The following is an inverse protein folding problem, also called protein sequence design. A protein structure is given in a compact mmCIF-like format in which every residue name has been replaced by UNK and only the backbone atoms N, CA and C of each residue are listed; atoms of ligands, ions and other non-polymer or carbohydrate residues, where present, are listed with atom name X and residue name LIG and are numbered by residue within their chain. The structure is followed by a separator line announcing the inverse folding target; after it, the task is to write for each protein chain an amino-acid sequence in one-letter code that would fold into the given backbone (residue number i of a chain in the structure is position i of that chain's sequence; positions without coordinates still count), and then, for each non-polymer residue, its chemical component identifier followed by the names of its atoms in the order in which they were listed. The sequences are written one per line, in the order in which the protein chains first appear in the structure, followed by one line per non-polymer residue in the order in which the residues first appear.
data_IF_532118738597
#
_entry.id   IF_532118738597
#
_cell.length_a   1.000
_cell.length_b   1.000
_cell.length_c   1.000
_cell.angle_alpha   90.00
_cell.angle_beta   90.00
_cell.angle_gamma   90.00
#
_symmetry.space_group_name_H-M   'P 1'
#
loop_
_entity.id
_entity.type
_entity.pdbx_description
1 polymer ?
#
# COMPACT_ATOMS: atom_id res chain seq x y z
N UNK A 1 -32.26 10.42 0.65
CA UNK A 1 -31.62 10.41 -0.25
C UNK A 1 -32.06 9.32 -1.58
N UNK A 2 -32.24 9.69 -2.70
CA UNK A 2 -33.00 9.72 -4.00
C UNK A 2 -33.21 8.45 -3.78
N UNK A 3 -34.51 7.84 -4.28
CA UNK A 3 -34.64 6.30 -4.16
C UNK A 3 -33.51 6.04 -5.34
N UNK A 4 -32.66 4.91 -5.63
CA UNK A 4 -31.93 4.45 -6.71
C UNK A 4 -32.77 3.62 -7.57
N UNK A 5 -33.59 2.65 -6.95
CA UNK A 5 -34.63 1.96 -7.25
C UNK A 5 -35.12 1.74 -9.25
N UNK A 6 -35.29 3.54 -9.12
CA UNK A 6 -35.62 3.51 -10.23
C UNK A 6 -35.10 4.35 -11.44
N UNK A 7 -33.60 4.22 -11.73
CA UNK A 7 -32.46 4.68 -12.15
C UNK A 7 -31.73 3.77 -12.62
N UNK A 8 -32.14 2.52 -12.48
CA UNK A 8 -30.93 1.59 -12.98
C UNK A 8 -31.97 -0.14 -13.74
N UNK A 9 -31.33 -0.32 -14.81
CA UNK A 9 -31.65 -1.15 -15.93
C UNK A 9 -29.99 -2.59 -15.57
N UNK A 10 -30.73 -3.49 -15.51
CA UNK A 10 -28.73 -4.44 -15.51
C UNK A 10 -29.34 -5.32 -16.16
N UNK A 11 -28.65 -6.01 -17.31
CA UNK A 11 -28.64 -6.71 -18.49
C UNK A 11 -27.09 -8.11 -18.26
N UNK A 12 -27.60 -8.84 -18.30
CA UNK A 12 -25.83 -10.26 -18.58
C UNK A 12 -25.78 -10.65 -19.99
N UNK A 13 -25.18 -10.50 -20.40
CA UNK A 13 -24.73 -11.93 -21.91
C UNK A 13 -24.91 -13.43 -21.35
N UNK A 14 -25.74 -13.67 -20.90
CA UNK A 14 -26.36 -15.09 -20.31
C UNK A 14 -26.83 -14.75 -18.74
N UNK A 15 -26.67 -16.42 -18.73
CA UNK A 15 -27.44 -16.94 -17.04
C UNK A 15 -25.51 -16.17 -16.41
N UNK A 16 -26.06 -16.05 -14.83
CA UNK A 16 -24.85 -16.19 -13.91
C UNK A 16 -23.95 -16.80 -13.48
N UNK A 17 -22.73 -17.24 -14.05
CA UNK A 17 -21.70 -18.29 -13.36
C UNK A 17 -21.00 -17.83 -12.42
N UNK A 18 -20.12 -18.99 -12.02
CA UNK A 18 -18.82 -19.00 -11.62
C UNK A 18 -17.87 -18.17 -12.09
N UNK A 19 -17.78 -18.26 -13.27
CA UNK A 19 -16.48 -17.10 -13.92
C UNK A 19 -16.80 -15.83 -13.79
N UNK A 20 -18.19 -15.52 -14.02
CA UNK A 20 -18.31 -13.92 -14.28
C UNK A 20 -18.45 -14.30 -15.36
N UNK A 21 -19.65 -12.73 -16.01
CA UNK A 21 -19.98 -13.17 -17.71
C UNK A 21 -20.09 -11.82 -17.55
N UNK A 22 -20.04 -10.74 -18.92
CA UNK A 22 -20.13 -9.10 -19.15
C UNK A 22 -21.49 -8.99 -18.45
N UNK A 23 -21.83 -7.46 -17.69
CA UNK A 23 -23.21 -7.17 -17.11
C UNK A 23 -22.70 -5.64 -18.07
N UNK A 24 -23.95 -5.38 -18.60
CA UNK A 24 -24.25 -3.68 -19.46
C UNK A 24 -25.48 -3.26 -17.73
N UNK A 25 -24.78 -1.73 -17.51
CA UNK A 25 -25.53 -1.35 -16.26
C UNK A 25 -25.99 -0.05 -17.36
N UNK A 26 -27.32 0.05 -17.19
CA UNK A 26 -27.84 1.34 -17.60
C UNK A 26 -28.65 2.04 -16.29
N UNK A 27 -27.83 3.67 -16.29
CA UNK A 27 -28.27 4.40 -15.91
C UNK A 27 -28.53 5.48 -15.85
N UNK A 28 -29.46 6.37 -15.45
CA UNK A 28 -30.49 7.94 -15.77
C UNK A 28 -30.19 8.46 -14.51
N UNK A 29 -30.48 9.62 -14.50
CA UNK A 29 -30.32 10.95 -13.87
C UNK A 29 -32.06 11.08 -13.13
N UNK A 30 -33.27 10.66 -14.18
CA UNK A 30 -34.30 10.39 -13.95
C UNK A 30 -34.47 9.16 -13.25
N UNK A 31 -35.70 8.66 -13.31
CA UNK A 31 -36.26 7.53 -13.16
C UNK A 31 -36.61 7.17 -14.78
N UNK A 32 -36.54 5.84 -14.63
CA UNK A 32 -37.22 4.82 -15.97
C UNK A 32 -38.25 5.14 -16.09
N UNK A 33 -38.66 5.59 -17.26
CA UNK A 33 -40.48 5.56 -17.63
C UNK A 33 -40.87 4.12 -18.31
N UNK A 34 -42.11 3.54 -17.39
CA UNK A 34 -42.47 2.19 -18.43
C UNK A 34 -42.42 2.17 -19.72
N UNK A 35 -42.73 3.19 -20.85
CA UNK A 35 -42.24 3.22 -22.02
C UNK A 35 -40.97 2.97 -22.46
N UNK A 36 -39.34 3.23 -21.89
CA UNK A 36 -38.41 2.93 -21.88
C UNK A 36 -37.76 2.08 -21.34
N UNK A 37 -38.45 1.27 -20.02
CA UNK A 37 -38.34 -0.17 -19.68
C UNK A 37 -39.10 -1.58 -21.17
N UNK A 38 -40.16 -0.85 -21.77
CA UNK A 38 -40.65 -1.53 -22.59
C UNK A 38 -39.68 -1.80 -24.00
N UNK A 39 -39.47 -0.15 -24.38
CA UNK A 39 -37.83 -0.36 -25.03
C UNK A 39 -36.57 -1.41 -25.30
N UNK A 40 -36.23 -1.35 -23.99
CA UNK A 40 -35.54 -2.39 -23.85
C UNK A 40 -35.49 -3.54 -23.16
N UNK A 41 -36.93 -4.36 -22.74
CA UNK A 41 -37.54 -5.76 -22.87
C UNK A 41 -37.48 -6.07 -24.22
N UNK A 42 -37.96 -5.09 -25.28
CA UNK A 42 -38.19 -5.44 -26.69
C UNK A 42 -36.29 -5.84 -27.38
N UNK A 43 -36.25 -4.65 -27.39
CA UNK A 43 -34.52 -5.43 -27.15
C UNK A 43 -33.87 -6.52 -27.18
N UNK A 44 -34.07 -6.80 -25.63
CA UNK A 44 -33.58 -8.10 -25.02
C UNK A 44 -34.69 -9.17 -25.73
N UNK A 45 -35.62 -9.26 -26.48
CA UNK A 45 -36.15 -10.09 -26.97
C UNK A 45 -35.68 -10.34 -28.18
N UNK A 46 -34.56 -9.39 -28.90
CA UNK A 46 -34.19 -9.93 -29.90
C UNK A 46 -32.81 -10.34 -30.08
N UNK A 47 -32.42 -10.64 -28.68
CA UNK A 47 -31.38 -10.63 -28.94
C UNK A 47 -31.33 -12.47 -27.45
N UNK A 48 -31.18 -13.55 -27.60
CA UNK A 48 -31.56 -14.70 -27.27
C UNK A 48 -30.80 -14.90 -25.89
N UNK A 49 -29.32 -14.19 -25.98
CA UNK A 49 -27.98 -14.11 -25.15
C UNK A 49 -28.49 -13.30 -23.76
N UNK A 50 -29.18 -12.41 -23.95
CA UNK A 50 -29.76 -11.24 -22.79
C UNK A 50 -30.52 -11.30 -21.86
N UNK A 51 -29.96 -11.54 -20.75
CA UNK A 51 -31.04 -11.69 -19.67
C UNK A 51 -31.02 -10.73 -18.62
N UNK A 52 -31.99 -10.55 -18.32
CA UNK A 52 -32.80 -9.16 -17.59
C UNK A 52 -32.42 -9.47 -16.41
N UNK A 53 -31.18 -8.81 -15.23
CA UNK A 53 -31.25 -9.21 -13.70
C UNK A 53 -31.55 -8.16 -13.04
N UNK A 54 -32.13 -6.88 -13.56
CA UNK A 54 -32.93 -5.71 -12.62
C UNK A 54 -33.35 -4.74 -13.58
N UNK A 55 -34.72 -4.90 -13.36
CA UNK A 55 -35.57 -3.08 -13.67
C UNK A 55 -36.50 -3.16 -12.44
N UNK A 56 -36.53 -1.49 -12.59
CA UNK A 56 -37.59 -1.15 -11.57
C UNK A 56 -38.79 -1.53 -11.72
N UNK A 57 -39.19 -1.86 -12.32
CA UNK A 57 -40.66 -2.45 -12.61
C UNK A 57 -40.57 -4.56 -12.34
N UNK A 58 -39.73 -5.26 -12.82
CA UNK A 58 -39.40 -6.24 -12.55
C UNK A 58 -37.69 -6.65 -12.03
N UNK A 59 -38.32 -6.41 -10.74
CA UNK A 59 -36.82 -6.60 -9.34
C UNK A 59 -36.87 -8.36 -9.23
N UNK A 60 -35.93 -9.21 -9.99
CA UNK A 60 -35.40 -10.38 -9.87
C UNK A 60 -35.02 -10.35 -8.04
N UNK A 61 -35.27 -11.59 -7.46
CA UNK A 61 -34.51 -11.58 -5.96
C UNK A 61 -33.00 -12.24 -6.72
N UNK A 62 -32.19 -11.40 -7.36
CA UNK A 62 -30.33 -11.71 -6.93
C UNK A 62 -29.54 -10.70 -6.11
N UNK A 63 -28.17 -10.14 -6.14
CA UNK A 63 -27.43 -9.57 -5.63
C UNK A 63 -27.35 -8.07 -5.65
N UNK A 64 -27.60 -7.67 -7.63
CA UNK A 64 -28.10 -6.41 -8.18
C UNK A 64 -29.17 -6.24 -7.32
N UNK A 65 -30.24 -6.27 -7.06
CA UNK A 65 -31.53 -6.51 -7.03
C UNK A 65 -31.24 -5.91 -4.92
N UNK A 66 -30.76 -6.97 -4.51
CA UNK A 66 -30.75 -6.09 -3.02
C UNK A 66 -29.96 -5.00 -3.22
N UNK A 67 -28.56 -5.02 -3.66
CA UNK A 67 -27.57 -3.71 -3.57
C UNK A 67 -28.62 -2.36 -3.66
N UNK A 68 -28.98 -2.50 -4.70
CA UNK A 68 -29.96 -1.37 -5.88
C UNK A 68 -31.41 -1.27 -4.95
N UNK A 69 -31.88 -1.88 -4.51
CA UNK A 69 -33.11 -1.62 -3.47
C UNK A 69 -32.88 -1.22 -2.26
N UNK A 70 -31.63 -1.86 -1.88
CA UNK A 70 -31.12 -1.51 0.17
C UNK A 70 -30.87 -0.10 0.00
N UNK A 71 -30.49 0.99 -1.34
CA UNK A 71 -29.93 1.98 -1.30
C UNK A 71 -28.93 2.11 -0.34
N UNK A 72 -28.57 1.41 0.08
CA UNK A 72 -27.22 1.77 0.96
C UNK A 72 -26.55 0.51 0.94
N UNK A 73 -24.93 0.96 -0.20
CA UNK A 73 -24.18 0.56 -0.95
C UNK A 73 -22.80 0.06 0.47
N UNK A 74 -23.43 1.18 1.68
CA UNK A 74 -21.80 0.22 2.53
C UNK A 74 -22.71 -1.17 3.70
N UNK A 75 -23.95 -1.01 3.86
CA UNK A 75 -24.63 -2.00 4.60
C UNK A 75 -24.31 -3.28 3.39
N UNK A 76 -24.64 -3.50 2.57
CA UNK A 76 -24.83 -4.09 1.46
C UNK A 76 -23.20 -4.99 1.73
N UNK A 77 -22.45 -3.92 1.06
CA UNK A 77 -21.11 -4.30 1.12
C UNK A 77 -20.58 -5.29 2.10
N UNK A 78 -21.22 -4.94 3.47
CA UNK A 78 -20.13 -5.62 5.16
C UNK A 78 -20.69 -6.71 4.83
N UNK A 79 -22.03 -6.82 4.16
CA UNK A 79 -22.29 -8.41 4.16
C UNK A 79 -22.68 -9.01 3.41
N UNK A 80 -22.19 -8.71 2.21
CA UNK A 80 -21.70 -9.46 0.77
C UNK A 80 -20.70 -10.53 0.91
N UNK A 81 -20.52 -11.21 0.26
CA UNK A 81 -19.49 -12.32 0.18
C UNK A 81 -17.77 -11.78 -0.50
N UNK A 82 -17.98 -11.38 -1.39
CA UNK A 82 -17.00 -10.34 -1.17
C UNK A 82 -16.81 -9.33 -1.18
N UNK A 83 -15.42 -8.52 -1.59
CA UNK A 83 -15.38 -7.02 -1.09
C UNK A 83 -15.51 -6.46 -2.55
N UNK A 84 -16.57 -6.01 -2.25
CA UNK A 84 -17.39 -4.68 -3.47
C UNK A 84 -17.14 -2.77 -3.06
N UNK A 85 -16.40 -3.07 -1.96
CA UNK A 85 -16.42 -1.53 -1.94
C UNK A 85 -15.87 -0.67 -2.79
N UNK A 86 -16.11 0.34 -3.26
CA UNK A 86 -15.67 1.18 -3.87
C UNK A 86 -14.30 1.89 -3.87
N UNK A 87 -14.29 1.25 -5.21
CA UNK A 87 -12.08 1.99 -4.68
C UNK A 87 -12.25 3.46 -4.96
N UNK A 88 -11.07 3.84 -4.11
CA UNK A 88 -10.40 5.35 -4.40
C UNK A 88 -9.00 5.58 -4.42
N UNK A 89 -8.69 7.16 -4.81
CA UNK A 89 -7.28 6.93 -5.25
C UNK A 89 -6.24 6.68 -4.15
N UNK A 90 -6.90 6.52 -2.41
CA UNK A 90 -6.18 5.96 -1.58
C UNK A 90 -6.06 4.39 -1.20
N UNK A 91 -6.88 3.72 -1.58
CA UNK A 91 -6.95 2.16 -2.32
C UNK A 91 -7.55 1.71 -3.61
N UNK A 92 -6.36 2.01 -4.35
CA UNK A 92 -6.33 1.92 -5.74
C UNK A 92 -6.48 0.09 -6.04
N UNK A 93 -7.32 -0.38 -5.18
CA UNK A 93 -6.78 -2.14 -5.77
C UNK A 93 -8.39 -2.79 -5.94
N UNK A 94 -8.64 -2.73 -6.87
CA UNK A 94 -9.76 -2.77 -7.80
C UNK A 94 -9.89 -4.66 -8.17
N UNK A 95 -8.61 -5.20 -8.02
CA UNK A 95 -8.72 -6.63 -8.41
C UNK A 95 -8.71 -7.36 -6.97
N UNK A 96 -8.80 -6.83 -5.81
CA UNK A 96 -8.98 -7.64 -4.81
C UNK A 96 -10.30 -7.52 -3.93
N UNK A 97 -11.04 -8.57 -4.44
CA UNK A 97 -12.30 -8.66 -4.08
C UNK A 97 -12.71 -9.63 -2.70
N UNK A 98 -11.33 -10.32 -2.37
CA UNK A 98 -11.49 -10.92 -0.83
C UNK A 98 -11.23 -10.68 0.24
N UNK A 99 -12.55 -10.48 1.01
CA UNK A 99 -12.42 -10.04 2.63
C UNK A 99 -11.66 -10.84 3.53
N UNK A 100 -10.29 -10.42 4.43
CA UNK A 100 -9.67 -11.25 5.14
C UNK A 100 -9.70 -12.14 6.02
N UNK A 101 -11.89 -11.35 6.38
CA UNK A 101 -12.11 -12.69 7.25
C UNK A 101 -12.45 -13.95 6.77
N UNK A 102 -12.31 -13.99 5.90
CA UNK A 102 -12.54 -15.31 4.81
C UNK A 102 -11.50 -16.25 4.98
N UNK A 103 -10.08 -15.33 4.85
CA UNK A 103 -8.68 -15.86 4.47
C UNK A 103 -8.48 -16.51 5.92
N UNK A 104 -8.95 -16.23 6.98
CA UNK A 104 -9.04 -16.94 8.49
C UNK A 104 -10.02 -18.03 8.95
N UNK A 105 -10.84 -18.36 7.75
CA UNK A 105 -12.09 -19.69 7.76
C UNK A 105 -11.98 -19.83 6.74
N UNK A 106 -10.71 -20.90 7.08
CA UNK A 106 -9.87 -21.45 5.90
C UNK A 106 -10.86 -22.89 5.97
N UNK A 107 -12.44 -23.06 6.27
CA UNK A 107 -13.37 -24.03 6.12
C UNK A 107 -14.59 -24.07 5.20
N UNK A 108 -14.77 -23.08 4.25
CA UNK A 108 -15.24 -22.90 2.76
C UNK A 108 -14.72 -23.53 1.88
N UNK A 109 -15.84 -24.64 1.02
CA UNK A 109 -15.66 -25.48 0.29
C UNK A 109 -16.01 -23.67 -1.25
N UNK A 110 -14.66 -23.29 -1.83
CA UNK A 110 -14.59 -22.21 -2.51
C UNK A 110 -14.76 -23.07 -4.03
N UNK A 111 -15.63 -21.90 -4.62
CA UNK A 111 -15.88 -22.12 -6.05
C UNK A 111 -14.90 -21.52 -7.43
N UNK A 112 -15.04 -21.54 -8.96
CA UNK A 112 -13.99 -21.17 -9.73
C UNK A 112 -13.71 -19.55 -9.32
N UNK A 113 -14.50 -18.82 -9.05
CA UNK A 113 -14.03 -17.02 -9.74
C UNK A 113 -13.58 -17.13 -7.77
N UNK A 114 -13.57 -17.93 -6.73
CA UNK A 114 -12.92 -17.87 -5.55
C UNK A 114 -11.24 -18.46 -5.88
N UNK A 115 -10.88 -19.02 -7.17
CA UNK A 115 -9.21 -19.17 -7.27
C UNK A 115 -8.40 -18.09 -7.87
N UNK A 116 -9.66 -17.60 -8.97
CA UNK A 116 -8.36 -16.49 -9.62
C UNK A 116 -8.22 -14.89 -9.34
N UNK A 117 -9.13 -15.08 -8.44
CA UNK A 117 -9.39 -13.56 -7.76
C UNK A 117 -8.06 -13.95 -6.19
N UNK A 118 -8.65 -15.30 -6.10
CA UNK A 118 -7.62 -15.51 -4.39
C UNK A 118 -6.18 -15.93 -4.94
N UNK A 119 -5.74 -15.89 -6.00
CA UNK A 119 -4.14 -16.12 -6.64
C UNK A 119 -3.31 -15.36 -6.51
N UNK A 120 -3.79 -13.74 -6.59
CA UNK A 120 -3.39 -12.82 -6.34
C UNK A 120 -3.03 -12.49 -4.32
N UNK A 121 -3.97 -12.64 -3.83
CA UNK A 121 -3.63 -12.65 -2.38
C UNK A 121 -2.65 -13.91 -1.56
N UNK A 122 -3.33 -14.86 -2.28
CA UNK A 122 -2.42 -16.46 -1.85
C UNK A 122 -0.88 -15.95 -2.04
N UNK A 123 -0.71 -15.39 -3.59
CA UNK A 123 0.83 -15.63 -3.76
C UNK A 123 1.41 -14.68 -2.91
N UNK A 124 0.51 -13.40 -2.46
CA UNK A 124 0.84 -12.04 -1.25
C UNK A 124 1.04 -12.91 -0.49
N UNK A 125 0.16 -13.51 0.15
CA UNK A 125 0.50 -14.09 1.15
C UNK A 125 1.32 -15.32 1.95
N UNK A 126 2.06 -15.85 0.59
CA UNK A 126 2.72 -17.13 0.37
C UNK A 126 4.06 -16.19 0.60
N UNK A 127 4.17 -15.29 -0.29
CA UNK A 127 5.73 -14.49 -0.36
C UNK A 127 6.12 -13.93 0.96
N UNK A 128 5.12 -13.37 1.76
CA UNK A 128 5.12 -12.91 3.19
C UNK A 128 5.68 -13.69 4.25
N UNK A 129 4.71 -15.59 3.97
CA UNK A 129 5.06 -16.69 4.79
C UNK A 129 6.90 -17.33 4.37
N UNK A 130 6.95 -16.97 3.44
CA UNK A 130 8.32 -17.41 2.88
C UNK A 130 9.13 -16.29 3.65
N UNK A 131 8.78 -15.28 3.02
CA UNK A 131 10.12 -13.62 3.69
C UNK A 131 9.81 -13.96 5.01
N UNK A 132 9.05 -13.98 5.94
CA UNK A 132 9.05 -14.72 7.28
C UNK A 132 10.26 -15.65 8.23
N UNK A 133 9.71 -16.88 7.06
CA UNK A 133 10.48 -18.01 7.69
C UNK A 133 11.56 -17.56 6.96
N UNK A 134 12.09 -16.79 5.98
CA UNK A 134 13.42 -16.75 6.18
C UNK A 134 14.30 -15.95 6.86
N UNK A 135 14.06 -14.67 6.87
CA UNK A 135 14.45 -13.94 8.17
C UNK A 135 14.26 -14.49 9.71
N UNK A 136 13.19 -15.45 9.72
CA UNK A 136 13.50 -16.18 10.88
C UNK A 136 15.09 -17.14 10.80
N UNK A 137 14.89 -18.35 9.93
CA UNK A 137 16.27 -19.06 9.55
C UNK A 137 17.15 -18.49 9.34
N UNK A 138 17.68 -17.30 8.37
CA UNK A 138 18.60 -17.24 7.98
C UNK A 138 19.54 -15.97 9.09
N UNK A 139 18.42 -15.22 9.68
CA UNK A 139 19.18 -14.27 10.68
C UNK A 139 18.61 -14.29 12.27
N UNK A 140 17.50 -14.85 12.58
CA UNK A 140 17.11 -14.91 13.91
C UNK A 140 17.75 -16.03 14.89
N UNK A 141 17.37 -17.57 14.14
CA UNK A 141 17.69 -18.46 14.29
C UNK A 141 19.58 -18.49 14.58
N UNK A 142 20.58 -17.77 13.35
CA UNK A 142 21.58 -17.80 14.21
C UNK A 142 22.69 -16.72 15.17
N UNK A 143 21.40 -15.63 15.14
CA UNK A 143 21.68 -15.07 16.10
C UNK A 143 21.00 -15.38 17.43
N UNK A 144 20.15 -16.10 17.85
CA UNK A 144 19.66 -16.60 18.51
C UNK A 144 20.63 -17.82 19.51
N UNK A 145 21.50 -18.34 18.27
CA UNK A 145 22.38 -19.41 18.38
C UNK A 145 24.05 -19.31 18.88
N UNK A 146 24.04 -17.94 18.38
CA UNK A 146 25.24 -17.76 18.77
C UNK A 146 25.71 -17.17 19.99
N UNK A 147 26.67 -17.60 20.37
CA UNK A 147 27.02 -17.28 21.61
C UNK A 147 26.77 -16.09 22.86
N UNK A 148 26.03 -16.37 23.88
CA UNK A 148 25.32 -15.24 24.70
C UNK A 148 26.03 -14.02 25.32
N UNK A 149 27.95 -13.89 24.67
CA UNK A 149 28.80 -13.21 24.92
C UNK A 149 28.47 -11.70 24.46
N UNK A 150 28.14 -12.24 23.26
CA UNK A 150 28.16 -10.99 22.05
C UNK A 150 26.57 -9.86 22.42
N UNK A 151 27.08 -8.74 23.55
CA UNK A 151 26.14 -8.24 23.32
C UNK A 151 25.76 -7.39 22.62
N UNK A 152 24.81 -7.82 21.68
CA UNK A 152 24.15 -7.10 20.77
C UNK A 152 23.23 -6.08 21.09
N UNK A 153 23.24 -4.35 21.12
CA UNK A 153 22.46 -3.44 21.52
C UNK A 153 21.42 -3.96 20.36
N UNK A 154 19.90 -4.24 21.44
CA UNK A 154 19.19 -4.63 20.38
C UNK A 154 18.40 -3.31 19.85
N UNK A 155 18.74 -1.96 20.81
CA UNK A 155 18.17 -0.92 20.62
C UNK A 155 18.69 -0.02 19.46
N UNK A 156 20.16 -0.11 19.38
CA UNK A 156 20.45 -0.11 17.77
C UNK A 156 20.12 -1.14 16.51
N UNK A 157 20.02 -2.59 16.83
CA UNK A 157 19.55 -3.11 15.61
C UNK A 157 18.40 -2.76 15.30
N UNK A 158 17.17 -2.38 16.26
CA UNK A 158 15.73 -1.88 15.63
C UNK A 158 16.28 -0.79 15.35
N UNK A 159 16.84 0.46 15.54
CA UNK A 159 17.12 1.68 14.64
C UNK A 159 17.01 1.17 13.28
N UNK A 160 17.90 0.09 12.89
CA UNK A 160 17.99 -0.30 11.48
C UNK A 160 16.68 -1.21 11.09
N UNK A 161 16.13 -2.14 11.28
CA UNK A 161 14.94 -2.15 11.23
C UNK A 161 13.66 -1.18 10.87
N UNK A 162 13.72 -0.13 11.84
CA UNK A 162 13.01 0.65 11.42
C UNK A 162 12.96 1.61 10.41
N UNK A 163 14.31 2.54 10.43
CA UNK A 163 14.56 2.81 9.15
C UNK A 163 14.76 1.99 7.84
N UNK A 164 14.66 1.01 8.15
CA UNK A 164 14.46 0.01 6.47
C UNK A 164 13.19 -0.24 6.12
N UNK A 165 12.42 -0.69 7.22
CA UNK A 165 10.64 -0.98 7.12
C UNK A 165 10.43 0.57 6.51
N UNK A 166 10.91 1.94 7.34
CA UNK A 166 10.39 3.32 7.18
C UNK A 166 10.55 3.53 5.90
N UNK A 167 11.97 3.42 4.67
CA UNK A 167 12.05 3.43 3.70
C UNK A 167 11.28 2.89 2.42
N UNK A 168 10.97 1.68 3.01
CA UNK A 168 10.29 1.04 1.82
C UNK A 168 9.00 1.03 1.78
N UNK A 169 8.12 1.15 2.80
CA UNK A 169 6.93 1.28 3.50
C UNK A 169 6.61 2.59 2.36
N UNK A 170 7.56 3.89 2.95
CA UNK A 170 7.05 5.29 1.73
C UNK A 170 7.43 4.76 0.24
N UNK A 171 8.37 4.66 0.61
CA UNK A 171 8.94 3.93 -1.35
C UNK A 171 8.10 3.18 -2.47
N UNK A 172 7.03 2.07 -1.80
CA UNK A 172 6.13 1.63 -2.26
C UNK A 172 4.85 2.75 -2.39
N UNK A 173 4.46 3.00 -1.07
CA UNK A 173 3.16 3.60 -1.06
C UNK A 173 3.35 5.35 -2.42
N UNK A 174 4.67 5.98 -2.69
CA UNK A 174 4.73 6.71 -3.54
C UNK A 174 4.43 5.97 -4.88
N UNK A 175 5.37 4.99 -5.07
CA UNK A 175 5.20 4.18 -6.59
C UNK A 175 3.69 4.07 -6.97
N UNK A 176 2.84 3.62 -5.85
CA UNK A 176 1.44 3.36 -6.05
C UNK A 176 0.71 4.64 -6.19
N UNK A 177 1.09 5.38 -5.49
CA UNK A 177 0.27 6.88 -5.91
C UNK A 177 0.87 7.46 -7.33
N UNK A 178 1.84 7.50 -7.22
CA UNK A 178 2.24 7.96 -8.89
C UNK A 178 2.33 7.11 -10.28
N UNK A 179 1.73 5.89 -9.94
CA UNK A 179 0.96 4.94 -11.40
C UNK A 179 -0.04 5.71 -11.87
N UNK A 180 -1.18 6.33 -11.25
CA UNK A 180 -2.06 7.03 -11.03
C UNK A 180 -2.07 8.52 -11.68
N UNK A 181 -0.67 9.16 -11.05
CA UNK A 181 -0.24 10.43 -12.08
C UNK A 181 0.45 10.42 -13.16
N UNK A 182 1.38 9.17 -13.28
CA UNK A 182 2.77 9.12 -14.33
C UNK A 182 1.08 8.20 -15.52
N UNK A 183 0.43 7.94 -15.61
CA UNK A 183 -0.77 7.30 -16.15
C UNK A 183 -0.26 5.52 -16.31
N UNK A 184 1.25 4.85 -15.75
CA UNK A 184 1.60 3.74 -16.26
C UNK A 184 2.49 3.12 -14.96
N UNK A 185 2.35 1.89 -14.62
CA UNK A 185 2.74 1.32 -13.63
C UNK A 185 4.71 1.29 -14.17
N UNK A 186 4.95 0.88 -14.69
CA UNK A 186 6.41 0.81 -15.34
C UNK A 186 6.94 2.56 -15.22
N UNK A 187 6.40 3.52 -15.75
CA UNK A 187 7.12 4.83 -15.60
C UNK A 187 7.08 4.95 -14.13
N UNK A 188 5.64 5.04 -13.39
CA UNK A 188 5.73 4.92 -11.92
C UNK A 188 6.89 4.56 -11.02
N UNK A 189 7.39 3.14 -11.47
CA UNK A 189 8.65 2.73 -10.71
C UNK A 189 9.60 3.07 -11.35
N UNK A 190 9.70 2.95 -12.13
CA UNK A 190 11.38 3.80 -13.21
C UNK A 190 11.50 5.04 -12.45
N UNK A 191 10.40 6.16 -11.93
CA UNK A 191 10.77 7.23 -11.88
C UNK A 191 11.11 7.75 -10.85
N UNK A 192 9.89 7.06 -10.21
CA UNK A 192 10.14 7.22 -8.36
C UNK A 192 11.32 6.22 -7.62
N UNK A 193 11.47 5.41 -8.30
CA UNK A 193 12.70 4.71 -7.74
C UNK A 193 13.92 5.04 -8.47
N UNK A 194 13.80 5.69 -9.77
CA UNK A 194 15.11 6.54 -9.49
C UNK A 194 15.60 7.37 -9.06
N UNK A 195 14.88 8.28 -9.28
CA UNK A 195 14.74 9.77 -8.12
C UNK A 195 15.41 9.61 -7.10
N UNK A 196 14.17 8.47 -5.93
CA UNK A 196 14.61 7.98 -4.49
C UNK A 196 15.87 7.72 -4.12
N UNK A 197 16.08 7.00 -5.33
CA UNK A 197 17.75 6.18 -5.26
C UNK A 197 18.89 7.11 -5.47
N UNK A 198 18.54 8.01 -6.40
CA UNK A 198 19.32 8.98 -7.15
C UNK A 198 19.75 10.06 -5.51
N UNK A 199 18.73 10.47 -5.17
CA UNK A 199 18.43 11.59 -4.02
C UNK A 199 19.25 11.01 -2.73
N UNK A 200 18.66 9.64 -2.53
CA UNK A 200 18.84 8.91 -0.79
C UNK A 200 20.82 8.81 -1.15
N UNK A 201 20.98 8.45 -2.40
CA UNK A 201 22.05 8.55 -2.45
C UNK A 201 23.41 9.50 -2.29
N UNK A 202 22.98 10.68 -2.93
CA UNK A 202 23.28 12.07 -2.39
C UNK A 202 23.07 12.61 -1.27
N UNK A 203 21.72 12.43 -0.68
CA UNK A 203 21.82 12.86 1.23
C UNK A 203 22.85 12.05 1.83
N UNK A 204 23.03 10.78 1.58
CA UNK A 204 23.86 9.66 2.25
C UNK A 204 25.42 10.44 1.99
N UNK A 205 25.86 10.63 0.83
CA UNK A 205 27.05 11.67 0.75
C UNK A 205 27.52 12.95 1.56
N UNK A 206 26.21 13.01 1.50
CA UNK A 206 25.88 14.74 1.96
C UNK A 206 25.71 14.78 3.60
N UNK A 207 25.20 13.63 4.11
CA UNK A 207 25.29 12.83 5.55
C UNK A 207 26.79 13.01 6.53
N UNK A 208 27.66 13.28 5.36
CA UNK A 208 29.15 13.07 6.35
C UNK A 208 29.66 14.54 6.99
N UNK A 209 28.89 15.39 6.25
CA UNK A 209 29.38 16.80 6.65
C UNK A 209 28.17 17.34 6.97
N UNK A 210 27.22 16.90 7.49
CA UNK A 210 25.61 17.70 7.80
C UNK A 210 25.50 17.18 9.06
N UNK A 211 25.62 15.43 8.89
CA UNK A 211 25.33 14.49 10.23
C UNK A 211 26.16 14.19 10.89
N UNK A 212 27.57 14.93 10.50
CA UNK A 212 29.03 14.60 11.15
C UNK A 212 28.65 13.77 12.56
N UNK A 213 28.08 14.84 13.59
CA UNK A 213 28.05 14.67 14.70
C UNK A 213 26.24 14.08 14.70
N UNK A 214 26.33 12.46 15.58
CA UNK A 214 25.29 11.69 15.66
C UNK A 214 24.10 12.92 16.17
N UNK A 215 24.60 13.21 16.60
CA UNK A 215 23.85 14.21 17.93
C UNK A 215 22.47 15.05 16.87
N UNK A 216 22.73 15.28 15.59
CA UNK A 216 22.15 16.12 14.55
C UNK A 216 21.38 14.95 13.83
N UNK A 217 21.31 13.44 14.26
CA UNK A 217 20.32 12.94 13.47
C UNK A 217 18.95 13.09 13.94
N UNK A 218 18.84 13.45 14.85
CA UNK A 218 17.18 14.14 15.03
C UNK A 218 16.69 15.13 13.82
N UNK A 219 18.02 15.83 13.22
CA UNK A 219 16.88 16.98 12.22
C UNK A 219 16.40 16.04 10.96
N UNK A 220 17.11 15.09 10.25
CA UNK A 220 16.86 14.53 9.04
C UNK A 220 15.31 13.83 9.48
N UNK A 221 15.62 13.14 10.86
CA UNK A 221 14.68 12.59 11.06
C UNK A 221 12.87 12.79 11.43
N UNK A 222 13.47 14.81 12.27
CA UNK A 222 11.98 15.25 11.80
C UNK A 222 11.84 15.90 10.56
N UNK A 223 12.50 16.15 9.87
CA UNK A 223 12.04 16.46 8.56
C UNK A 223 11.48 15.18 7.66
N UNK A 224 11.96 14.03 7.81
CA UNK A 224 11.24 13.13 6.96
C UNK A 224 9.82 12.76 7.52
N UNK A 225 9.91 12.62 9.45
CA UNK A 225 8.16 12.91 9.92
C UNK A 225 7.27 13.64 9.00
N UNK A 226 7.91 14.95 9.17
CA UNK A 226 7.34 16.29 8.76
C UNK A 226 6.55 16.29 7.46
N UNK A 227 7.55 15.83 6.75
CA UNK A 227 7.21 15.80 5.03
C UNK A 227 6.23 14.98 4.75
N UNK A 228 6.60 13.42 5.51
CA UNK A 228 5.21 12.35 5.13
C UNK A 228 3.96 12.92 5.91
N UNK A 229 4.00 13.48 6.83
CA UNK A 229 2.91 13.68 7.62
C UNK A 229 2.17 14.88 6.54
N UNK A 230 2.64 16.04 5.65
CA UNK A 230 1.89 16.46 4.90
C UNK A 230 2.06 16.16 3.68
N UNK A 231 2.50 14.68 2.81
CA UNK A 231 2.13 14.27 2.03
C UNK A 231 1.17 13.37 2.47
N UNK A 232 0.71 12.70 3.32
CA UNK A 232 -0.56 11.70 2.96
C UNK A 232 -1.87 12.68 3.22
N UNK A 233 -1.46 14.25 3.52
CA UNK A 233 -2.75 14.80 2.72
C UNK A 233 -2.79 16.30 1.37
N UNK A 234 -1.65 16.38 1.37
CA UNK A 234 -1.57 17.36 0.05
C UNK A 234 -1.03 16.27 -0.95
N UNK A 235 -0.57 15.62 -0.66
CA UNK A 235 0.09 15.03 -2.10
C UNK A 235 -1.03 14.49 -3.17
N UNK A 236 -1.89 13.68 -2.29
CA UNK A 236 -3.07 13.41 -3.10
C UNK A 236 -3.82 14.61 -3.77
N UNK A 237 -4.06 15.69 -2.94
CA UNK A 237 -5.08 16.79 -3.70
C UNK A 237 -3.81 17.57 -4.41
N UNK A 238 -2.40 17.34 -4.65
CA UNK A 238 -1.70 17.98 -5.83
C UNK A 238 -1.43 16.81 -7.04
N UNK A 239 -1.28 15.31 -7.09
CA UNK A 239 -1.21 14.51 -7.98
C UNK A 239 -2.99 14.48 -8.75
N UNK A 240 -4.05 14.77 -7.87
CA UNK A 240 -5.55 14.61 -8.45
C UNK A 240 -5.55 15.98 -9.24
N UNK A 241 -5.08 16.94 -8.96
CA UNK A 241 -5.25 18.42 -9.62
C UNK A 241 -4.28 18.21 -10.86
N UNK A 242 -3.03 17.68 -11.30
CA UNK A 242 -2.21 17.52 -12.03
C UNK A 242 -2.56 16.58 -12.67
N UNK A 243 -2.88 15.61 -12.56
CA UNK A 243 -3.46 14.03 -13.21
C UNK A 243 -3.37 14.65 -15.20
N UNK A 244 -3.36 15.60 -15.09
CA UNK A 244 -3.87 16.23 -16.70
C UNK A 244 -2.33 17.04 -17.41
N UNK A 245 -1.53 16.94 -16.95
CA UNK A 245 -0.65 17.83 -16.87
C UNK A 245 0.24 16.72 -18.20
N UNK A 246 0.87 17.69 -18.90
CA UNK A 246 2.14 16.99 -19.91
C UNK A 246 2.56 16.21 -19.14
N UNK A 247 3.46 14.70 -19.90
CA UNK A 247 4.45 14.01 -18.90
C UNK A 247 5.49 14.72 -18.78
N UNK A 248 6.11 15.69 -19.59
CA UNK A 248 7.32 16.17 -19.09
C UNK A 248 6.90 17.34 -17.71
N UNK A 249 6.24 17.95 -17.70
CA UNK A 249 5.36 18.30 -16.29
C UNK A 249 5.61 17.57 -15.20
N UNK A 250 4.75 16.59 -15.65
CA UNK A 250 4.96 15.19 -14.61
C UNK A 250 6.03 14.76 -14.43
N UNK A 251 7.13 14.78 -14.86
CA UNK A 251 8.32 14.32 -14.83
C UNK A 251 8.80 15.16 -13.87
N UNK A 252 8.75 16.43 -13.72
CA UNK A 252 9.36 17.33 -12.94
C UNK A 252 8.84 17.87 -11.66
N UNK A 253 7.23 17.80 -11.76
CA UNK A 253 6.73 17.71 -10.91
C UNK A 253 7.18 16.61 -9.51
N UNK A 254 7.16 15.52 -10.38
CA UNK A 254 7.96 14.33 -9.57
C UNK A 254 9.03 14.27 -8.46
N UNK A 255 10.21 15.04 -9.49
CA UNK A 255 11.39 15.29 -9.01
C UNK A 255 11.47 16.31 -8.02
N UNK A 256 10.19 17.45 -8.47
CA UNK A 256 10.14 18.66 -7.08
C UNK A 256 9.52 17.88 -5.51
N UNK A 257 8.84 16.84 -5.94
CA UNK A 257 8.11 15.95 -4.44
C UNK A 257 8.74 15.11 -4.17
N UNK A 258 9.71 14.23 -5.04
CA UNK A 258 10.41 13.10 -4.58
C UNK A 258 11.72 13.39 -4.05
N UNK A 259 12.54 14.09 -4.89
CA UNK A 259 14.43 14.47 -4.43
C UNK A 259 14.29 14.90 -3.69
N UNK A 260 13.76 16.24 -2.58
CA UNK A 260 13.69 16.74 -1.43
C UNK A 260 13.74 15.93 -0.35
N UNK A 261 12.45 14.45 -0.08
CA UNK A 261 12.42 13.49 0.47
C UNK A 261 13.37 12.24 0.41
N UNK A 262 13.75 11.90 -0.66
CA UNK A 262 14.60 10.97 -0.88
C UNK A 262 16.15 11.58 -0.20
N UNK A 263 16.12 12.64 -0.52
CA UNK A 263 17.06 13.55 0.07
C UNK A 263 17.62 13.45 1.27
N UNK A 264 17.03 13.25 1.84
CA UNK A 264 16.82 13.75 3.46
C UNK A 264 16.71 12.28 4.03
N UNK A 265 15.63 11.36 3.49
CA UNK A 265 15.70 9.81 3.60
C UNK A 265 17.03 8.59 3.63
N UNK A 266 17.99 9.31 2.76
CA UNK A 266 19.17 9.09 2.42
C UNK A 266 20.23 8.98 3.83
N UNK A 267 20.07 10.17 4.74
CA UNK A 267 20.81 10.70 5.66
C UNK A 267 20.86 9.36 7.22
N UNK A 268 19.92 8.78 7.47
CA UNK A 268 19.73 8.61 8.57
C UNK A 268 20.50 6.93 8.32
N UNK A 269 20.53 6.62 7.40
CA UNK A 269 21.12 4.87 7.69
C UNK A 269 22.85 5.10 8.09
N UNK A 270 23.69 6.01 7.23
CA UNK A 270 25.17 6.07 7.10
C UNK A 270 25.52 6.99 8.18
N UNK A 271 24.77 7.74 8.68
CA UNK A 271 24.84 8.23 10.01
C UNK A 271 24.46 7.35 11.03
N UNK A 272 23.73 6.70 11.39
CA UNK A 272 23.43 5.22 11.91
C UNK A 272 24.29 4.46 12.35
N UNK A 273 25.13 4.08 11.23
CA UNK A 273 26.25 2.83 11.19
C UNK A 273 27.47 3.73 11.65
N UNK A 274 28.18 5.38 11.48
CA UNK A 274 28.99 5.77 11.67
C UNK A 274 28.71 6.13 13.64
N UNK A 275 27.89 6.02 13.98
CA UNK A 275 27.40 6.02 15.61
C UNK A 275 27.84 5.21 15.84
N UNK A 276 27.74 3.85 15.80
CA UNK A 276 27.31 2.38 15.75
C UNK A 276 28.90 1.94 15.76
N UNK A 277 29.71 2.10 14.96
CA UNK A 277 31.23 1.90 14.34
C UNK A 277 31.84 2.51 15.86
N UNK A 278 31.65 4.01 15.96
CA UNK A 278 32.30 5.15 16.73
C UNK A 278 31.81 4.27 18.47
N UNK A 279 31.09 3.51 18.89
CA UNK A 279 30.87 3.16 19.79
C UNK A 279 31.08 1.73 20.03
N UNK A 280 31.44 1.06 19.16
CA UNK A 280 31.60 -0.27 19.25
C UNK A 280 32.59 -0.59 18.24
N UNK A 281 33.94 -0.60 18.24
CA UNK A 281 34.93 -0.84 16.85
C UNK A 281 35.06 -2.22 16.66
N UNK A 282 35.13 -3.10 17.57
CA UNK A 282 35.30 -4.37 17.66
C UNK A 282 34.60 -5.48 17.70
N UNK A 283 33.09 -5.07 17.10
CA UNK A 283 32.12 -6.09 17.12
C UNK A 283 31.45 -6.24 15.33
N UNK A 284 30.93 -7.39 15.51
CA UNK A 284 30.16 -7.99 14.15
C UNK A 284 28.73 -7.19 13.99
N UNK A 285 28.80 -5.72 14.88
CA UNK A 285 27.47 -5.03 15.05
C UNK A 285 27.28 -4.36 13.53
N UNK A 286 28.08 -3.46 13.13
CA UNK A 286 27.87 -3.26 11.74
C UNK A 286 27.27 -3.95 10.60
N UNK A 287 27.36 -5.73 10.68
CA UNK A 287 27.73 -6.62 9.50
C UNK A 287 25.69 -7.08 9.94
N UNK A 288 25.43 -6.88 11.18
CA UNK A 288 24.19 -7.36 12.01
C UNK A 288 23.46 -5.82 11.56
N UNK A 289 23.74 -4.88 11.67
CA UNK A 289 23.04 -3.48 11.23
C UNK A 289 22.69 -3.49 9.76
N UNK A 290 23.34 -3.98 9.16
CA UNK A 290 23.25 -4.03 7.42
C UNK A 290 22.07 -4.92 7.06
N UNK A 291 22.27 -6.10 7.97
CA UNK A 291 21.51 -7.37 7.55
C UNK A 291 20.15 -7.42 8.09
N UNK A 292 19.99 -6.56 9.29
CA UNK A 292 18.47 -6.25 9.86
C UNK A 292 17.81 -5.37 9.11
N UNK A 293 18.69 -4.07 8.09
CA UNK A 293 18.20 -3.63 7.48
C UNK A 293 17.48 -4.25 6.14
N UNK A 294 18.37 -4.75 5.48
CA UNK A 294 18.21 -5.25 4.07
C UNK A 294 16.84 -6.50 4.51
N UNK A 295 16.46 -6.95 5.63
CA UNK A 295 16.07 -8.25 5.84
C UNK A 295 14.85 -7.41 6.03
N UNK A 296 14.47 -5.90 6.75
CA UNK A 296 13.51 -5.29 7.28
C UNK A 296 12.74 -4.77 6.03
N UNK A 297 13.48 -4.63 5.06
CA UNK A 297 13.11 -3.71 3.50
C UNK A 297 12.51 -4.62 2.64
N UNK A 298 13.07 -6.22 2.61
CA UNK A 298 12.14 -7.21 1.92
C UNK A 298 10.33 -7.78 2.59
N UNK A 299 11.03 -7.92 4.05
CA UNK A 299 9.75 -7.80 4.59
C UNK A 299 8.66 -6.91 4.68
N UNK A 300 9.38 -5.49 4.68
CA UNK A 300 8.59 -4.44 4.44
C UNK A 300 7.95 -3.78 3.15
N UNK A 301 8.22 -4.76 2.17
CA UNK A 301 7.84 -4.94 0.73
C UNK A 301 6.54 -5.43 0.60
N UNK A 302 6.48 -6.13 1.01
CA UNK A 302 5.41 -7.46 1.11
C UNK A 302 4.73 -6.89 2.27
N UNK A 303 4.89 -6.52 3.10
CA UNK A 303 3.98 -6.17 4.48
C UNK A 303 3.08 -3.90 3.51
N UNK A 304 3.80 -3.58 2.97
CA UNK A 304 3.61 -2.12 2.41
C UNK A 304 2.19 -2.56 1.74
N UNK A 305 2.15 -3.41 0.74
CA UNK A 305 0.99 -3.98 -0.09
C UNK A 305 0.03 -4.31 0.86
N UNK A 306 -0.06 -5.26 1.74
CA UNK A 306 -0.78 -5.64 2.41
C UNK A 306 -1.57 -5.05 3.42
N UNK A 307 -0.82 -3.65 4.02
CA UNK A 307 -1.54 -2.55 4.68
C UNK A 307 -1.91 -1.60 3.31
N UNK A 308 -1.89 -1.29 2.22
CA UNK A 308 -1.85 -0.73 1.13
C UNK A 308 -3.97 -1.32 0.76
N UNK A 309 -3.61 -2.61 0.74
CA UNK A 309 -4.97 -3.03 0.32
C UNK A 309 -6.36 -2.91 1.38
N UNK A 310 -5.49 -3.19 2.61
CA UNK A 310 -6.79 -3.34 3.46
C UNK A 310 -6.81 -1.76 4.22
N UNK A 311 -5.88 -1.21 4.23
CA UNK A 311 -6.02 0.41 5.27
C UNK A 311 -5.83 1.62 4.28
N UNK A 312 -5.10 1.21 2.94
CA UNK A 312 -4.75 2.12 1.86
C UNK A 312 -3.94 3.00 2.11
N UNK A 313 -3.18 3.59 1.12
CA UNK A 313 -1.97 4.37 0.90
C UNK A 313 -1.40 5.42 1.79
N UNK A 314 -2.56 6.15 2.52
CA UNK A 314 -2.30 6.93 3.80
C UNK A 314 -1.81 6.32 5.09
N UNK A 315 -2.65 4.83 5.34
CA UNK A 315 -2.32 3.94 6.61
C UNK A 315 -0.51 3.29 5.92
N UNK A 316 -0.42 3.76 4.94
CA UNK A 316 0.94 2.97 4.74
C UNK A 316 1.97 3.68 4.69
N UNK A 317 1.32 5.22 4.41
CA UNK A 317 2.42 5.83 4.57
C UNK A 317 2.94 6.37 6.01
N UNK A 318 1.27 6.72 6.59
CA UNK A 318 1.78 7.09 8.10
C UNK A 318 2.36 5.90 9.14
N UNK A 319 2.50 4.61 8.40
CA UNK A 319 3.24 3.36 9.36
C UNK A 319 4.81 3.71 8.90
N UNK A 320 5.11 4.07 7.49
CA UNK A 320 6.42 4.93 7.66
C UNK A 320 6.53 5.67 8.51
N UNK A 321 5.76 6.27 9.08
CA UNK A 321 5.99 7.59 9.27
C UNK A 321 6.30 7.13 11.00
N UNK A 322 5.98 6.19 11.47
CA UNK A 322 6.06 5.36 12.62
C UNK A 322 7.29 5.15 12.92
N UNK A 323 7.69 4.32 11.84
CA UNK A 323 8.53 3.91 11.38
C UNK A 323 10.30 4.63 11.86
N UNK A 324 10.27 5.66 11.00
CA UNK A 324 11.01 6.67 10.82
C UNK A 324 10.97 7.46 12.36
N UNK A 325 9.63 7.61 13.09
CA UNK A 325 9.71 8.41 15.02
C UNK A 325 10.12 7.18 15.99
N UNK A 326 9.87 5.69 15.50
CA UNK A 326 10.57 5.04 16.33
C UNK A 326 12.14 4.88 15.95
N UNK A 327 12.71 4.80 14.98
CA UNK A 327 14.46 5.46 14.65
C UNK A 327 14.24 6.34 15.24
N UNK A 328 13.48 7.75 14.87
CA UNK A 328 13.63 9.28 16.10
C UNK A 328 13.88 8.46 17.91
N UNK A 329 13.23 8.02 17.99
CA UNK A 329 13.46 7.52 19.70
C UNK A 329 14.80 6.80 20.10
N UNK A 330 14.91 5.51 19.28
CA UNK A 330 16.01 4.85 18.89
C UNK A 330 17.71 5.45 18.97
N UNK A 331 17.37 6.91 18.47
CA UNK A 331 18.81 7.19 18.21
C UNK A 331 19.66 7.54 19.42
N UNK A 332 19.50 7.28 20.48
CA UNK A 332 19.82 7.92 22.08
C UNK A 332 20.90 6.72 22.06
N UNK A 333 20.97 5.36 21.23
CA UNK A 333 21.26 3.90 21.84
C UNK A 333 23.08 4.26 20.75
N UNK A 334 23.00 5.61 20.08
CA UNK A 334 24.52 5.76 19.40
C UNK A 334 25.20 7.33 20.09
N UNK A 335 24.48 7.35 21.41
CA UNK A 335 25.57 8.69 21.88
C UNK A 335 26.27 7.81 23.42
N UNK A 336 27.60 8.61 22.74
CA UNK A 336 28.17 8.29 24.11
C UNK A 336 27.87 8.15 25.31
N UNK A 337 28.03 7.13 26.43
CA UNK A 337 27.46 7.09 27.32
C UNK A 337 28.27 8.34 28.48
N UNK A 338 27.33 9.34 28.90
CA UNK A 338 28.24 10.50 29.70
C UNK A 338 28.25 9.47 30.98
N UNK A 339 29.28 9.37 31.48
CA UNK A 339 29.74 8.76 32.56
C UNK A 339 28.91 9.72 34.06
N UNK A 340 27.53 9.27 34.27
CA UNK A 340 27.60 9.95 35.74
C UNK A 340 28.32 9.88 36.56
N UNK A 341 29.76 10.93 36.78
CA UNK A 341 30.08 11.40 37.58
C UNK A 341 29.26 11.25 39.07
#
# INVERSE_FOLDING_TARGET
MTDASQHFIVVSDGDLDEDGIPVAVLAKKSAFTPEEEATVTQHLRDYEDLRLLYSPFEPKPNAFSRLIQSNDPEAFTRTYEYNVTAVTDNKPFFFFTVKLARLLNVNSNSSAMDWEVNLGVAVLGMLLIISIVAVIAFLVLPLAVRDRTAHHNAGALLYFIAVGLGYILVEISLIQRFVLFLGHPTYALTVVVFLMLLSSGIGSLASRRWCADVHRLWLPLCAIIFVLVIYTGVLPLLLGRLVGAPFFAKLIISGIVLVPLGFVMGMPFPTGLRGLASARPDDNSIEWAWAMNAASSVLGSVLAIVVAIQFGLNATLACGAAAYFLALLLRRQFQPSQVRA
#
